data_IF_041361179716
#
_entry.id   IF_041361179716
#
_cell.length_a   1.000
_cell.length_b   1.000
_cell.length_c   1.000
_cell.angle_alpha   90.00
_cell.angle_beta   90.00
_cell.angle_gamma   90.00
#
_symmetry.space_group_name_H-M   'P 1'
#
loop_
_entity.id
_entity.type
_entity.pdbx_description
1 polymer ?
#
# COMPACT_ATOMS: atom_id res chain seq x y z
N UNK A 1 20.88 32.40 36.65
CA UNK A 1 20.57 32.13 35.35
C UNK A 1 21.74 31.62 34.13
N UNK A 2 22.81 31.90 34.43
CA UNK A 2 23.76 31.24 34.01
C UNK A 2 23.79 29.54 33.67
N UNK A 3 22.89 28.83 34.88
CA UNK A 3 23.16 27.36 34.92
C UNK A 3 22.01 27.28 33.99
N UNK A 4 21.16 27.92 33.89
CA UNK A 4 19.68 27.93 33.22
C UNK A 4 19.99 27.80 31.39
N UNK A 5 20.72 28.80 31.01
CA UNK A 5 21.66 29.24 30.09
C UNK A 5 22.47 28.19 29.10
N UNK A 6 23.43 27.21 30.22
CA UNK A 6 24.09 26.47 29.98
C UNK A 6 23.17 25.36 29.56
N UNK A 7 21.99 24.87 30.33
CA UNK A 7 21.24 23.37 30.08
C UNK A 7 20.19 24.07 29.02
N UNK A 8 19.85 25.20 28.36
CA UNK A 8 19.35 25.60 27.26
C UNK A 8 20.39 25.13 25.87
N UNK A 9 21.58 26.18 25.93
CA UNK A 9 22.60 25.09 24.97
C UNK A 9 22.82 23.88 24.75
N UNK A 10 22.86 23.03 26.06
CA UNK A 10 23.07 21.38 25.75
C UNK A 10 22.11 21.06 24.81
N UNK A 11 20.76 21.35 25.57
CA UNK A 11 19.40 20.79 24.98
C UNK A 11 19.46 21.25 23.40
N UNK A 12 19.59 22.53 22.62
CA UNK A 12 19.83 22.71 21.58
C UNK A 12 20.95 21.86 21.12
N UNK A 13 22.44 21.92 21.35
CA UNK A 13 23.60 21.18 21.20
C UNK A 13 22.96 19.70 20.89
N UNK A 14 22.47 19.13 21.57
CA UNK A 14 21.71 17.20 21.88
C UNK A 14 20.73 17.46 20.75
N UNK A 15 19.93 18.15 20.36
CA UNK A 15 18.81 18.39 19.77
C UNK A 15 19.57 18.29 18.00
N UNK A 16 19.93 19.55 17.64
CA UNK A 16 20.81 19.74 16.72
C UNK A 16 21.82 18.58 16.05
N UNK A 17 22.76 17.77 17.03
CA UNK A 17 23.89 16.59 16.87
C UNK A 17 22.68 15.62 16.65
N UNK A 18 21.83 15.31 17.48
CA UNK A 18 20.83 14.45 17.19
C UNK A 18 19.94 14.25 15.69
N UNK A 19 19.88 15.25 15.40
CA UNK A 19 18.90 15.51 13.64
C UNK A 19 20.09 14.80 12.72
N UNK A 20 21.38 15.41 12.97
CA UNK A 20 22.29 15.29 11.63
C UNK A 20 22.63 13.79 11.56
N UNK A 21 22.40 13.63 12.92
CA UNK A 21 23.49 12.25 13.30
C UNK A 21 22.19 11.17 12.48
N UNK A 22 20.77 11.50 12.76
CA UNK A 22 19.90 10.80 12.83
C UNK A 22 19.61 10.80 10.59
N UNK A 23 19.79 11.93 10.23
CA UNK A 23 19.89 11.90 8.41
C UNK A 23 20.92 11.15 8.08
N UNK A 24 22.18 11.17 8.53
CA UNK A 24 22.97 10.25 8.37
C UNK A 24 23.16 9.15 8.24
N UNK A 25 22.64 8.53 9.26
CA UNK A 25 22.35 7.29 9.56
C UNK A 25 20.76 6.72 8.97
N UNK A 26 19.47 8.08 8.05
CA UNK A 26 18.52 7.59 7.13
C UNK A 26 19.22 7.60 5.98
N UNK A 27 20.25 8.33 5.52
CA UNK A 27 20.68 8.66 4.09
C UNK A 27 21.43 6.87 4.01
N UNK A 28 22.09 6.68 4.88
CA UNK A 28 23.16 5.29 4.66
C UNK A 28 22.27 4.08 4.26
N UNK A 29 21.33 3.82 5.32
CA UNK A 29 20.33 3.00 5.21
C UNK A 29 19.55 3.21 3.68
N UNK A 30 18.92 4.53 3.53
CA UNK A 30 18.62 4.33 1.94
C UNK A 30 20.18 4.12 0.60
N UNK A 31 21.32 4.15 1.20
CA UNK A 31 21.80 4.08 0.31
C UNK A 31 21.90 2.22 -0.06
N UNK A 32 21.71 1.21 1.65
CA UNK A 32 22.39 0.29 0.84
C UNK A 32 21.18 -0.31 0.76
N UNK A 33 19.86 0.10 1.21
CA UNK A 33 18.64 -0.43 0.05
C UNK A 33 18.60 -0.47 -0.97
N UNK A 34 19.57 0.38 -1.71
CA UNK A 34 19.33 1.27 -3.17
C UNK A 34 20.22 -0.32 -3.37
N UNK A 35 21.61 -0.86 -3.18
CA UNK A 35 22.05 -1.31 -4.08
C UNK A 35 21.54 -2.80 -3.71
N UNK A 36 21.19 -3.14 -2.50
CA UNK A 36 20.12 -4.56 -2.23
C UNK A 36 18.76 -4.74 -3.24
N UNK A 37 18.54 -3.68 -4.03
CA UNK A 37 17.69 -3.74 -4.47
C UNK A 37 17.58 -4.00 -6.08
N UNK A 38 18.98 -2.97 -6.32
CA UNK A 38 19.62 -2.91 -7.36
C UNK A 38 20.42 -4.59 -7.88
N UNK A 39 20.69 -4.93 -7.17
CA UNK A 39 21.47 -6.54 -7.30
C UNK A 39 19.97 -7.89 -7.49
N UNK A 40 19.01 -7.42 -6.45
CA UNK A 40 17.94 -8.37 -6.59
C UNK A 40 17.67 -8.04 -8.18
N UNK A 41 17.13 -6.97 -8.70
CA UNK A 41 16.80 -7.08 -9.91
C UNK A 41 17.28 -7.44 -10.79
N UNK A 42 18.66 -7.66 -10.92
CA UNK A 42 19.07 -8.75 -11.84
C UNK A 42 19.94 -9.99 -11.71
N UNK A 43 19.56 -10.11 -10.22
CA UNK A 43 20.22 -11.47 -9.51
C UNK A 43 19.09 -12.36 -10.30
N UNK A 44 20.02 -13.70 -11.08
CA UNK A 44 19.40 -14.63 -11.87
C UNK A 44 19.48 -15.75 -10.98
N UNK A 45 19.95 -16.16 -10.08
CA UNK A 45 19.71 -17.46 -9.13
C UNK A 45 18.70 -17.01 -8.71
N UNK A 46 17.56 -17.92 -8.00
CA UNK A 46 16.48 -17.47 -7.70
C UNK A 46 16.77 -17.68 -5.81
N UNK A 47 17.91 -18.53 -5.37
CA UNK A 47 18.12 -18.89 -3.96
C UNK A 47 18.69 -17.37 -3.92
N UNK A 48 19.90 -16.97 -4.15
CA UNK A 48 20.37 -15.69 -3.96
C UNK A 48 19.45 -14.30 -4.27
N UNK A 49 18.45 -14.65 -5.12
CA UNK A 49 17.48 -13.16 -5.36
C UNK A 49 16.50 -13.35 -4.18
N UNK A 50 16.09 -14.33 -3.38
CA UNK A 50 15.43 -14.36 -2.28
C UNK A 50 15.66 -13.77 -1.11
N UNK A 51 17.64 -14.46 -0.91
CA UNK A 51 18.28 -13.92 0.32
C UNK A 51 17.85 -11.98 -0.33
N UNK A 52 18.46 -11.66 -1.00
CA UNK A 52 17.96 -10.34 -1.06
C UNK A 52 17.26 -9.86 -0.96
N UNK A 53 15.96 -10.16 -1.06
CA UNK A 53 14.77 -9.43 -1.19
C UNK A 53 14.37 -9.63 0.34
N UNK A 54 14.34 -11.01 1.11
CA UNK A 54 14.60 -11.18 2.76
C UNK A 54 15.08 -9.79 2.97
N UNK A 55 16.52 -9.73 2.91
CA UNK A 55 17.46 -8.79 3.63
C UNK A 55 16.67 -7.38 3.31
N UNK A 56 16.37 -7.21 2.22
CA UNK A 56 15.86 -5.69 1.98
C UNK A 56 14.56 -4.99 2.53
N UNK A 57 13.63 -6.46 3.05
CA UNK A 57 11.95 -6.18 3.52
C UNK A 57 12.27 -6.06 4.91
N UNK A 58 13.16 -6.85 5.02
CA UNK A 58 13.37 -7.43 6.87
C UNK A 58 14.24 -6.29 7.54
N UNK A 59 15.68 -5.85 6.67
CA UNK A 59 16.47 -4.96 7.46
C UNK A 59 16.06 -3.44 6.83
N UNK A 60 15.57 -3.24 6.05
CA UNK A 60 14.97 -2.43 5.82
C UNK A 60 13.67 -1.56 5.16
N UNK A 61 13.25 -1.97 5.88
CA UNK A 61 11.77 -2.05 5.93
C UNK A 61 10.83 -0.86 5.34
N UNK A 62 11.29 0.22 6.60
CA UNK A 62 10.98 1.68 5.92
C UNK A 62 11.43 2.60 4.77
N UNK A 63 12.10 1.75 3.94
CA UNK A 63 12.77 2.28 2.99
C UNK A 63 11.96 2.19 1.42
N UNK A 64 12.04 3.36 0.77
CA UNK A 64 11.35 3.57 -0.52
C UNK A 64 11.68 2.19 -1.54
N UNK A 65 12.74 1.72 -1.31
CA UNK A 65 13.59 0.64 -2.24
C UNK A 65 12.54 -0.53 -1.63
N UNK A 66 12.34 -1.08 -0.27
CA UNK A 66 11.64 -1.87 0.03
C UNK A 66 10.32 -1.84 -0.43
N UNK A 67 9.63 -1.31 -0.25
CA UNK A 67 8.58 -1.15 -0.52
C UNK A 67 8.42 -1.01 -2.48
N UNK A 68 9.18 -0.36 -2.92
CA UNK A 68 9.51 -0.55 -4.26
C UNK A 68 9.81 -2.53 -4.96
N UNK A 69 9.84 -3.30 -4.10
CA UNK A 69 10.69 -4.59 -4.02
C UNK A 69 9.49 -5.40 -3.71
N UNK A 70 8.50 -5.12 -2.71
CA UNK A 70 7.04 -5.30 -1.94
C UNK A 70 6.32 -5.15 -3.18
N UNK A 71 5.87 -3.89 -3.61
CA UNK A 71 4.95 -3.61 -4.78
C UNK A 71 5.65 -4.93 -6.51
N UNK A 72 6.69 -4.49 -6.37
CA UNK A 72 7.20 -5.42 -7.55
C UNK A 72 6.79 -7.27 -7.22
N UNK A 73 7.24 -7.83 -6.11
CA UNK A 73 6.85 -9.09 -5.72
C UNK A 73 5.85 -9.42 -5.87
N UNK A 74 5.04 -8.89 -4.91
CA UNK A 74 3.27 -9.00 -5.10
C UNK A 74 2.51 -8.72 -6.26
N UNK A 75 3.14 -7.83 -7.20
CA UNK A 75 2.75 -7.51 -8.51
C UNK A 75 2.63 -8.49 -9.59
N UNK A 76 4.17 -9.25 -9.63
CA UNK A 76 4.69 -10.06 -10.34
C UNK A 76 3.46 -11.52 -10.02
N UNK A 77 3.68 -11.98 -8.97
CA UNK A 77 3.41 -13.41 -8.30
C UNK A 77 1.21 -12.84 -8.72
N UNK A 78 0.62 -12.02 -8.24
CA UNK A 78 -0.63 -11.83 -8.72
C UNK A 78 -0.82 -12.13 -10.55
N UNK A 79 0.30 -11.34 -11.46
CA UNK A 79 0.20 -11.85 -12.49
C UNK A 79 0.73 -13.51 -13.25
N UNK A 80 1.08 -13.89 -12.29
CA UNK A 80 1.29 -15.71 -12.44
C UNK A 80 0.32 -16.35 -11.70
N UNK A 81 -0.83 -15.59 -11.32
CA UNK A 81 -1.85 -15.92 -10.78
C UNK A 81 -1.58 -16.86 -9.11
N UNK A 82 -0.51 -16.77 -8.71
CA UNK A 82 -0.31 -17.11 -7.53
C UNK A 82 -0.78 -16.18 -6.40
N UNK A 83 -2.07 -16.16 -6.29
CA UNK A 83 -3.02 -15.03 -5.65
C UNK A 83 -2.89 -15.08 -4.10
N UNK A 84 -2.32 -16.09 -3.73
CA UNK A 84 -2.31 -15.97 -1.71
C UNK A 84 -0.76 -15.72 -1.79
N UNK A 85 -0.07 -16.08 -2.15
CA UNK A 85 1.20 -15.67 -2.19
C UNK A 85 1.34 -13.94 -2.41
N UNK A 86 0.78 -13.30 -3.37
CA UNK A 86 0.93 -11.68 -3.75
C UNK A 86 -0.17 -11.30 -2.22
N UNK A 87 -1.03 -11.79 -1.90
CA UNK A 87 -1.97 -11.22 -0.95
C UNK A 87 -1.07 -11.16 0.29
N UNK A 88 -0.33 -11.91 0.88
CA UNK A 88 1.21 -11.81 1.65
C UNK A 88 1.89 -10.72 1.63
N UNK A 89 2.50 -10.57 0.19
CA UNK A 89 3.34 -9.77 0.17
C UNK A 89 2.74 -8.43 0.12
N UNK A 90 1.42 -8.25 -0.08
CA UNK A 90 1.02 -6.87 -0.06
C UNK A 90 0.40 -6.30 1.27
N UNK A 91 0.35 -7.67 2.45
CA UNK A 91 0.04 -7.27 3.36
C UNK A 91 1.00 -6.89 4.50
N UNK A 92 2.43 -7.52 4.24
CA UNK A 92 3.91 -6.84 4.50
C UNK A 92 4.00 -5.36 3.77
N UNK A 93 3.48 -5.11 2.73
CA UNK A 93 3.80 -3.41 2.16
C UNK A 93 2.95 -3.12 3.08
N UNK A 94 1.62 -3.17 3.17
CA UNK A 94 0.92 -2.34 3.80
C UNK A 94 1.28 -2.34 5.91
N UNK A 95 1.74 -3.11 6.07
CA UNK A 95 2.33 -2.98 7.48
C UNK A 95 3.74 -1.98 7.43
N UNK A 96 4.90 -2.32 6.45
CA UNK A 96 5.82 -1.36 6.86
C UNK A 96 5.48 -0.15 5.80
N UNK A 97 4.48 0.44 5.29
CA UNK A 97 3.95 1.91 5.11
C UNK A 97 3.04 2.38 5.90
N UNK A 98 2.76 1.62 6.94
CA UNK A 98 2.04 1.94 7.99
C UNK A 98 2.28 3.06 9.21
N UNK A 99 1.60 3.76 10.07
CA UNK A 99 1.70 4.67 11.02
C UNK A 99 2.21 5.96 11.15
N UNK A 100 2.38 6.72 12.32
CA UNK A 100 2.70 8.03 12.15
C UNK A 100 3.99 8.49 10.92
N UNK A 101 5.17 7.68 10.56
CA UNK A 101 6.02 8.04 9.93
C UNK A 101 5.83 7.16 8.65
N UNK A 102 4.74 6.52 8.58
CA UNK A 102 3.93 5.58 7.16
C UNK A 102 4.11 6.55 6.15
N UNK A 103 4.65 5.88 5.06
CA UNK A 103 4.09 6.36 3.56
C UNK A 103 2.14 5.82 3.20
N UNK A 104 1.61 6.86 3.57
CA UNK A 104 -0.06 7.04 3.26
C UNK A 104 -0.47 6.47 1.68
N UNK A 105 0.42 7.20 0.69
CA UNK A 105 0.56 6.48 -0.49
C UNK A 105 0.33 4.89 -1.16
N UNK A 106 1.72 5.00 -0.41
CA UNK A 106 2.43 3.14 -0.35
C UNK A 106 1.29 2.49 0.49
N UNK A 107 0.65 2.90 1.41
CA UNK A 107 -0.42 1.72 2.13
C UNK A 107 -1.37 1.92 1.20
N UNK A 108 -1.85 2.79 0.71
CA UNK A 108 -3.12 2.85 -0.18
C UNK A 108 -3.23 1.99 -1.27
N UNK A 109 -2.02 2.31 -2.04
CA UNK A 109 -1.55 1.41 -3.19
C UNK A 109 -1.74 -0.32 -2.18
N UNK A 110 -1.09 -0.89 -1.42
CA UNK A 110 -1.24 -1.97 -0.98
C UNK A 110 -2.74 -2.62 -0.54
N UNK A 111 -3.47 -1.48 0.09
CA UNK A 111 -4.52 -2.01 0.15
C UNK A 111 -6.14 -2.39 -0.86
N UNK A 112 -5.40 -1.39 -1.69
CA UNK A 112 -6.24 -1.64 -2.90
C UNK A 112 -5.88 -3.03 -3.57
N UNK A 113 -4.52 -2.97 -3.81
CA UNK A 113 -4.21 -4.62 -4.17
C UNK A 113 -4.95 -5.61 -3.22
N UNK A 114 -4.62 -5.78 -2.38
CA UNK A 114 -5.44 -6.91 -0.90
C UNK A 114 -6.72 -7.05 -1.39
N UNK A 115 -7.39 -5.51 -1.42
CA UNK A 115 -8.80 -5.89 -1.83
C UNK A 115 -9.05 -6.12 -2.92
N UNK A 116 -8.53 -6.08 -4.30
CA UNK A 116 -8.81 -6.44 -5.71
C UNK A 116 -8.11 -7.90 -5.62
N UNK A 117 -7.37 -8.66 -5.01
CA UNK A 117 -6.80 -9.90 -5.09
C UNK A 117 -8.16 -10.27 -3.81
N UNK A 118 -8.57 -10.16 -2.87
CA UNK A 118 -8.94 -11.08 -2.18
C UNK A 118 -10.81 -10.96 -2.95
N UNK A 119 -11.08 -9.76 -3.78
CA UNK A 119 -12.42 -10.12 -4.65
C UNK A 119 -12.44 -11.01 -5.27
N UNK A 120 -10.55 -11.27 -6.42
CA UNK A 120 -10.74 -12.63 -6.85
C UNK A 120 -10.67 -13.61 -6.43
N UNK A 121 -10.91 -14.28 -4.77
CA UNK A 121 -10.21 -14.99 -4.59
C UNK A 121 -11.79 -15.60 -3.76
N UNK A 122 -12.78 -15.03 -3.92
CA UNK A 122 -13.94 -14.87 -3.27
C UNK A 122 -13.67 -14.03 -1.60
N UNK A 123 -13.51 -13.86 -1.52
CA UNK A 123 -13.22 -13.31 0.32
C UNK A 123 -13.42 -11.86 0.25
N UNK A 124 -14.96 -11.63 0.01
CA UNK A 124 -15.50 -10.02 -0.10
C UNK A 124 -14.94 -9.48 1.43
N UNK A 125 -15.60 -9.83 2.31
CA UNK A 125 -15.75 -9.52 3.54
C UNK A 125 -13.91 -8.78 3.95
N UNK A 126 -13.21 -9.71 3.63
CA UNK A 126 -11.83 -9.51 3.94
C UNK A 126 -11.64 -7.83 2.94
N UNK A 127 -11.77 -7.68 1.39
CA UNK A 127 -11.91 -7.13 0.98
C UNK A 127 -12.58 -5.45 1.17
N UNK A 128 -13.49 -5.75 1.75
CA UNK A 128 -14.31 -4.56 2.63
C UNK A 128 -13.56 -4.28 4.06
N UNK A 129 -13.09 -4.95 4.61
CA UNK A 129 -12.28 -4.91 6.30
C UNK A 129 -10.84 -4.23 5.51
N UNK A 130 -9.93 -4.30 4.59
CA UNK A 130 -8.78 -3.97 4.41
C UNK A 130 -9.36 -2.32 3.75
N UNK A 131 -10.30 -2.18 3.30
CA UNK A 131 -10.74 -0.73 2.79
C UNK A 131 -11.64 -0.08 3.84
N UNK A 132 -11.93 -0.28 4.59
CA UNK A 132 -12.58 0.36 5.63
C UNK A 132 -11.62 1.48 6.14
N UNK A 133 -10.40 1.62 6.46
CA UNK A 133 -10.13 2.68 6.96
C UNK A 133 -9.39 3.78 5.86
N UNK A 134 -10.43 4.01 5.22
CA UNK A 134 -10.02 5.03 4.10
C UNK A 134 -10.85 6.00 4.63
N UNK A 135 -10.41 7.24 4.66
CA UNK A 135 -11.33 8.51 5.32
C UNK A 135 -12.27 8.79 3.60
N UNK A 136 -12.76 10.09 4.37
CA UNK A 136 -14.26 9.74 3.24
C UNK A 136 -13.74 11.11 1.91
N UNK A 137 -12.42 11.02 1.94
CA UNK A 137 -11.70 11.50 0.53
C UNK A 137 -11.50 10.45 -0.31
N UNK A 138 -11.63 9.29 -0.52
CA UNK A 138 -11.67 7.88 -0.99
C UNK A 138 -11.70 8.49 -2.70
N UNK A 139 -10.60 8.07 -3.83
CA UNK A 139 -10.62 8.31 -5.40
C UNK A 139 -11.42 7.10 -5.71
N UNK A 140 -12.05 7.21 -6.61
CA UNK A 140 -12.87 6.74 -7.48
C UNK A 140 -12.61 4.73 -7.70
N UNK A 141 -11.65 4.44 -7.50
CA UNK A 141 -11.00 3.24 -7.85
C UNK A 141 -11.19 2.31 -6.77
N UNK A 142 -11.14 3.05 -5.39
CA UNK A 142 -11.70 2.48 -3.59
C UNK A 142 -13.12 2.35 -4.05
N UNK A 143 -13.88 3.29 -4.40
CA UNK A 143 -15.66 3.06 -4.16
C UNK A 143 -16.21 1.69 -5.31
N UNK A 144 -15.19 2.00 -6.58
CA UNK A 144 -15.22 0.71 -7.27
C UNK A 144 -15.15 -1.25 -6.88
N UNK A 145 -14.13 -0.75 -5.93
CA UNK A 145 -13.66 -2.09 -5.18
C UNK A 145 -14.63 -2.38 -4.45
N UNK A 146 -15.40 -1.65 -3.63
CA UNK A 146 -16.27 -1.09 -2.61
C UNK A 146 -17.71 -1.75 -2.93
N UNK A 147 -17.45 -1.28 -4.20
CA UNK A 147 -18.73 -2.07 -5.16
C UNK A 147 -18.54 -3.15 -4.98
N UNK A 148 -17.43 -3.80 -5.55
CA UNK A 148 -17.53 -5.15 -6.51
C UNK A 148 -17.54 -6.34 -4.77
N UNK A 149 -16.52 -5.67 -3.71
CA UNK A 149 -17.13 -6.53 -3.19
C UNK A 149 -18.17 -6.48 -1.93
N UNK A 150 -19.36 -5.82 -1.98
CA UNK A 150 -20.66 -5.49 -1.12
C UNK A 150 -21.56 -6.28 -2.26
N UNK A 151 -21.16 -6.16 -3.58
CA UNK A 151 -22.53 -7.12 -4.92
C UNK A 151 -21.65 -8.53 -4.32
N UNK A 152 -20.65 -8.96 -3.77
CA UNK A 152 -20.11 -10.10 -3.71
C UNK A 152 -21.01 -10.56 -2.44
N UNK A 153 -20.62 -9.69 -1.57
CA UNK A 153 -21.54 -10.41 0.55
C UNK A 153 -23.17 -9.88 -0.09
N UNK A 154 -23.95 -10.12 -1.22
CA UNK A 154 -25.10 -9.60 -1.26
C UNK A 154 -25.97 -8.47 -1.13
N UNK A 155 -25.18 -7.45 -0.92
CA UNK A 155 -25.40 -6.10 -0.38
C UNK A 155 -25.58 -5.10 -1.77
N UNK A 156 -26.52 -5.22 -2.16
CA UNK A 156 -26.69 -4.90 -3.68
C UNK A 156 -27.57 -3.05 -3.43
N UNK A 157 -27.92 -2.89 -2.42
CA UNK A 157 -28.41 -1.01 -1.61
C UNK A 157 -26.61 -0.46 -1.43
N UNK A 158 -26.15 -1.01 -1.24
CA UNK A 158 -24.90 -0.54 -0.67
C UNK A 158 -23.33 -0.87 -2.03
N UNK A 159 -23.81 -1.64 -2.45
CA UNK A 159 -22.91 -1.62 -3.82
C UNK A 159 -23.02 -0.75 -4.98
N UNK A 160 -24.69 -0.34 -5.13
CA UNK A 160 -25.05 0.68 -6.04
C UNK A 160 -24.51 2.61 -5.55
N UNK A 161 -24.76 2.39 -4.18
CA UNK A 161 -24.01 3.70 -3.69
C UNK A 161 -22.72 3.96 -3.92
N UNK A 162 -22.04 2.49 -3.65
CA UNK A 162 -20.72 2.61 -3.87
C UNK A 162 -20.36 2.73 -5.34
N UNK A 163 -20.68 2.41 -6.29
CA UNK A 163 -20.58 2.33 -7.90
C UNK A 163 -21.09 4.19 -8.31
N UNK A 164 -21.76 4.59 -7.90
CA UNK A 164 -22.45 5.95 -8.17
C UNK A 164 -21.20 6.83 -7.74
N UNK A 165 -20.87 6.77 -6.27
CA UNK A 165 -19.37 7.46 -6.07
C UNK A 165 -18.28 7.42 -6.90
N UNK A 166 -18.27 5.78 -7.12
CA UNK A 166 -16.84 5.96 -8.46
C UNK A 166 -16.66 6.57 -9.53
N UNK A 167 -18.60 6.59 -10.15
CA UNK A 167 -18.79 6.99 -11.64
C UNK A 167 -19.11 8.68 -11.58
N UNK A 168 -18.85 8.90 -10.31
CA UNK A 168 -18.72 10.63 -10.38
C UNK A 168 -16.82 11.09 -9.85
N UNK A 169 -16.59 10.05 -9.82
CA UNK A 169 -15.17 10.87 -9.39
C UNK A 169 -14.40 10.48 -10.38
N UNK A 170 -14.39 9.51 -11.32
CA UNK A 170 -13.68 9.10 -12.36
C UNK A 170 -13.84 10.11 -13.47
N UNK A 171 -12.53 10.52 -13.97
CA UNK A 171 -12.69 11.60 -15.01
C UNK A 171 -12.43 11.01 -16.28
N UNK A 172 -12.00 9.62 -16.70
CA UNK A 172 -11.84 8.59 -17.53
C UNK A 172 -13.57 8.37 -17.93
N UNK A 173 -13.69 8.38 -19.22
CA UNK A 173 -15.08 7.88 -20.00
C UNK A 173 -15.35 6.38 -19.77
N UNK A 174 -14.31 5.66 -19.87
CA UNK A 174 -14.08 4.03 -20.97
C UNK A 174 -14.46 3.79 -19.01
N UNK A 175 -13.91 4.38 -18.11
CA UNK A 175 -14.11 3.94 -16.55
C UNK A 175 -15.31 3.99 -16.26
N UNK A 176 -15.58 5.61 -16.12
CA UNK A 176 -17.24 5.95 -15.94
C UNK A 176 -18.27 4.71 -16.99
N UNK A 177 -18.08 4.05 -18.00
CA UNK A 177 -19.11 3.57 -19.23
C UNK A 177 -19.01 1.88 -18.08
N UNK A 178 -17.91 1.48 -18.00
CA UNK A 178 -17.51 0.17 -17.13
C UNK A 178 -18.38 0.41 -16.09
N UNK A 179 -18.16 1.29 -15.19
CA UNK A 179 -18.75 1.71 -13.26
C UNK A 179 -20.61 1.73 -13.90
N UNK A 180 -20.97 2.52 -14.83
CA UNK A 180 -22.39 2.18 -15.25
C UNK A 180 -22.48 0.61 -15.70
N UNK A 181 -22.25 -0.02 -16.48
CA UNK A 181 -22.67 -1.62 -16.68
C UNK A 181 -22.95 -2.29 -15.39
N UNK A 182 -22.12 -2.15 -14.29
CA UNK A 182 -21.97 -2.62 -13.29
C UNK A 182 -23.25 -2.38 -12.44
N UNK A 183 -23.50 -0.54 -12.59
CA UNK A 183 -25.03 -0.05 -11.86
C UNK A 183 -25.92 -0.68 -12.86
N UNK A 184 -25.79 -1.07 -13.83
CA UNK A 184 -26.88 -1.28 -14.83
C UNK A 184 -27.19 -3.11 -14.33
N UNK A 185 -26.25 -3.65 -14.26
CA UNK A 185 -26.36 -4.98 -13.65
C UNK A 185 -27.18 -5.31 -12.61
N UNK A 186 -26.48 -4.76 -11.35
CA UNK A 186 -27.55 -4.63 -9.81
C UNK A 186 -28.92 -4.29 -10.27
N UNK A 187 -29.45 -3.20 -11.18
CA UNK A 187 -31.02 -2.75 -11.51
C UNK A 187 -31.58 -3.90 -11.57
N UNK A 188 -30.75 -4.78 -13.00
CA UNK A 188 -31.62 -5.37 -13.53
C UNK A 188 -32.83 -7.17 -12.93
N UNK A 189 -31.68 -7.11 -11.58
CA UNK A 189 -32.22 -8.38 -10.43
C UNK A 189 -33.26 -8.20 -9.57
N UNK A 190 -33.95 -6.95 -10.05
CA UNK A 190 -34.83 -6.39 -9.04
C UNK A 190 -36.08 -6.54 -10.05
#
# INVERSE_FOLDING_TARGET
YKFYIISVVLVVTFSVGGYFFSEKVKSNQIQAAKVLYEDWQVTSVQEDREELFQNLTENYSDTGYSHLALLKRGSDLAKENNLEESIDVFYQLKENSDGFFGNSLINGIARTNIARISIALGNFEDALKVLEKYSNDEDAYTHELKGDALTGVGNDDLALKQYQNAFEKYKDNGLKNLVQLKINNLNTYE
#
